data_IF_141200007155
#
_entry.id   IF_141200007155
#
_cell.length_a   1.000
_cell.length_b   1.000
_cell.length_c   1.000
_cell.angle_alpha   90.00
_cell.angle_beta   90.00
_cell.angle_gamma   90.00
#
_symmetry.space_group_name_H-M   'P 1'
#
loop_
_entity.id
_entity.type
_entity.pdbx_description
1 polymer ?
#
# COMPACT_ATOMS: atom_id res chain seq x y z
N UNK A 1 4.33 4.93 5.44
CA UNK A 1 3.21 4.71 4.26
C UNK A 1 2.14 6.29 5.17
N UNK A 2 1.55 5.88 6.19
CA UNK A 2 0.84 7.01 6.46
C UNK A 2 0.85 8.07 6.25
N UNK A 3 2.63 8.56 6.78
CA UNK A 3 2.87 9.63 7.02
C UNK A 3 2.82 10.23 5.46
N UNK A 4 3.14 9.72 4.21
CA UNK A 4 3.07 10.21 3.12
C UNK A 4 1.22 10.39 2.34
N UNK A 5 0.76 9.53 3.01
CA UNK A 5 -0.76 9.35 2.71
C UNK A 5 -1.40 10.58 3.35
N UNK A 6 -1.02 11.30 4.72
CA UNK A 6 -1.13 12.33 5.22
C UNK A 6 -0.61 13.80 4.07
N UNK A 7 0.43 13.85 4.03
CA UNK A 7 1.36 14.60 3.51
C UNK A 7 0.98 15.00 1.57
N UNK A 8 0.48 13.94 1.41
CA UNK A 8 -0.19 14.48 -0.19
C UNK A 8 -1.90 14.35 0.23
N UNK A 9 -2.64 14.65 0.89
CA UNK A 9 -3.44 14.78 1.17
C UNK A 9 -4.11 16.66 0.93
N UNK A 10 -3.41 17.00 0.95
CA UNK A 10 -3.37 18.74 1.15
C UNK A 10 -3.97 19.12 -0.48
N UNK A 11 -4.80 19.96 -0.49
CA UNK A 11 -5.06 20.21 -1.90
C UNK A 11 -4.44 20.34 -3.21
N UNK A 12 -3.37 20.95 -2.61
CA UNK A 12 -2.05 21.71 -3.66
C UNK A 12 -1.50 20.54 -4.32
N UNK A 13 -1.01 19.78 -3.00
CA UNK A 13 -0.15 18.06 -2.95
C UNK A 13 -0.71 16.99 -3.87
N UNK A 14 -2.07 16.92 -3.46
CA UNK A 14 -3.36 16.02 -3.80
C UNK A 14 -3.14 16.09 -5.58
N UNK A 15 -3.28 17.31 -5.92
CA UNK A 15 -3.56 18.01 -7.34
C UNK A 15 -2.04 17.45 -7.88
N UNK A 16 -1.05 17.00 -7.45
CA UNK A 16 0.40 17.39 -8.13
C UNK A 16 0.37 15.55 -8.11
N UNK A 17 0.01 14.75 -7.38
CA UNK A 17 -0.16 13.22 -7.37
C UNK A 17 -1.23 13.29 -8.20
N UNK A 18 -2.37 13.43 -8.43
CA UNK A 18 -3.26 13.35 -9.64
C UNK A 18 -2.84 13.30 -11.14
N UNK A 19 -1.79 14.71 -11.25
CA UNK A 19 -0.82 14.41 -12.70
C UNK A 19 -0.13 13.43 -12.66
N UNK A 20 0.68 13.37 -11.54
CA UNK A 20 2.03 12.29 -11.66
C UNK A 20 1.09 10.69 -11.97
N UNK A 21 -0.25 10.30 -11.31
CA UNK A 21 -0.94 9.56 -11.80
C UNK A 21 -1.71 9.13 -13.02
N UNK A 22 -1.86 10.23 -13.40
CA UNK A 22 -2.50 9.74 -15.18
C UNK A 22 -1.32 10.06 -15.95
N UNK A 23 -0.59 10.54 -15.51
CA UNK A 23 0.65 10.28 -16.45
C UNK A 23 1.58 9.47 -16.50
N UNK A 24 1.30 8.26 -15.53
CA UNK A 24 2.51 6.97 -15.38
C UNK A 24 1.91 5.78 -15.13
N UNK A 25 0.27 6.04 -14.78
CA UNK A 25 -0.50 5.33 -14.72
C UNK A 25 -2.05 5.40 -15.22
N UNK A 26 -1.82 5.64 -16.64
CA UNK A 26 -3.07 5.87 -17.55
C UNK A 26 -4.72 4.97 -17.35
N UNK A 27 -4.46 3.96 -17.39
CA UNK A 27 -5.23 2.63 -16.99
C UNK A 27 -5.98 2.45 -15.51
N UNK A 28 -5.48 3.03 -14.51
CA UNK A 28 -5.44 3.64 -12.84
C UNK A 28 -6.71 4.04 -13.03
N UNK A 29 -7.42 3.52 -12.32
CA UNK A 29 -9.02 3.82 -11.82
C UNK A 29 -9.07 4.07 -10.36
N UNK A 30 -7.69 4.27 -9.72
CA UNK A 30 -7.80 5.10 -8.04
C UNK A 30 -6.80 6.31 -8.42
N UNK A 31 -7.23 6.98 -7.86
CA UNK A 31 -6.84 8.85 -8.19
C UNK A 31 -6.54 9.00 -6.60
N UNK A 32 -6.65 8.62 -5.84
CA UNK A 32 -6.26 9.02 -4.54
C UNK A 32 -5.78 7.48 -3.46
N UNK A 33 -4.74 7.74 -2.46
CA UNK A 33 -4.37 7.63 -1.80
C UNK A 33 -5.62 6.69 -0.64
N UNK A 34 -5.59 5.74 -0.07
CA UNK A 34 -6.23 5.25 0.79
C UNK A 34 -5.65 6.05 2.12
N UNK A 35 -6.41 5.97 3.72
CA UNK A 35 -5.54 6.33 4.44
C UNK A 35 -5.67 4.62 5.27
N UNK A 36 -5.16 4.65 6.02
CA UNK A 36 -5.06 3.26 7.26
C UNK A 36 -6.19 3.49 8.12
N UNK A 37 -7.06 2.78 8.12
CA UNK A 37 -8.14 2.26 8.77
C UNK A 37 -7.64 1.15 9.82
N UNK A 38 -7.92 1.57 10.99
CA UNK A 38 -7.26 1.05 12.17
C UNK A 38 -7.69 -0.25 12.87
N UNK A 39 -9.36 0.13 12.26
CA UNK A 39 -10.35 -1.26 13.37
C UNK A 39 -10.80 -2.00 11.86
N UNK A 40 -10.55 -2.03 10.00
CA UNK A 40 -10.79 -2.54 9.16
C UNK A 40 -9.75 -3.21 8.67
N UNK A 41 -9.75 -4.55 8.83
CA UNK A 41 -8.50 -5.40 7.86
C UNK A 41 -8.52 -5.47 6.80
N UNK A 42 -9.70 -5.93 5.98
CA UNK A 42 -9.44 -5.35 4.25
C UNK A 42 -9.68 -4.38 3.57
N UNK A 43 -9.99 -3.17 4.64
CA UNK A 43 -9.63 -1.84 3.75
C UNK A 43 -7.74 -1.37 4.12
N UNK A 44 -7.45 -1.98 5.58
CA UNK A 44 -5.76 -1.99 5.68
C UNK A 44 -4.97 -2.46 4.59
N UNK A 45 -5.44 -3.72 4.12
CA UNK A 45 -4.95 -4.76 3.08
C UNK A 45 -4.90 -3.52 1.80
N UNK A 46 -6.61 -3.31 0.89
CA UNK A 46 -6.52 -2.39 0.18
C UNK A 46 -5.51 -0.83 0.21
N UNK A 47 -5.30 -0.87 1.17
CA UNK A 47 -4.46 0.73 1.43
C UNK A 47 -3.18 0.26 1.07
N UNK A 48 -2.39 -0.95 1.68
CA UNK A 48 -0.99 -1.04 1.20
C UNK A 48 -1.02 -1.84 -0.07
N UNK A 49 -1.89 -2.11 -0.51
CA UNK A 49 -1.88 -2.51 -2.18
C UNK A 49 -1.97 -1.88 -3.10
N UNK A 50 -2.88 -0.84 -2.66
CA UNK A 50 -3.50 0.44 -3.69
C UNK A 50 -1.92 1.42 -3.35
N UNK A 51 -1.48 1.61 -1.74
CA UNK A 51 0.05 2.37 -2.05
C UNK A 51 1.40 1.74 -3.43
N UNK A 52 1.67 0.31 -3.34
CA UNK A 52 2.54 -0.28 -3.70
C UNK A 52 2.51 0.09 -5.43
N UNK A 53 1.10 -0.05 -5.57
CA UNK A 53 0.77 0.35 -7.22
C UNK A 53 0.82 1.41 -7.44
N UNK A 54 0.14 2.83 -6.63
CA UNK A 54 1.17 3.93 -7.16
C UNK A 54 2.29 4.29 -6.68
N UNK A 55 3.20 3.44 -6.01
CA UNK A 55 4.46 3.81 -5.82
C UNK A 55 4.71 4.66 -6.47
N UNK A 56 4.98 4.56 -7.72
CA UNK A 56 5.92 5.31 -8.95
C UNK A 56 5.40 6.66 -9.01
N UNK A 57 4.27 6.92 -9.26
CA UNK A 57 3.62 7.92 -9.20
C UNK A 57 3.71 8.87 -7.93
N UNK A 58 4.20 8.59 -6.78
CA UNK A 58 3.76 8.91 -5.32
C UNK A 58 5.61 9.28 -5.45
N UNK A 59 6.37 8.54 -5.78
CA UNK A 59 7.71 9.01 -5.70
C UNK A 59 8.11 10.06 -6.80
N UNK A 60 7.19 10.28 -8.15
CA UNK A 60 7.10 10.91 -8.79
C UNK A 60 6.49 12.65 -8.25
N UNK A 61 5.72 12.35 -8.12
CA UNK A 61 4.68 13.73 -7.04
C UNK A 61 5.38 14.24 -6.15
N UNK A 62 6.52 13.50 -5.35
CA UNK A 62 7.55 13.76 -4.17
C UNK A 62 8.74 14.94 -5.06
N UNK A 63 9.33 14.25 -5.59
CA UNK A 63 10.16 14.47 -6.72
C UNK A 63 10.04 16.00 -7.35
N UNK A 64 8.89 16.20 -7.81
CA UNK A 64 8.26 17.14 -8.37
C UNK A 64 8.06 18.30 -6.84
N UNK A 65 7.41 17.80 -6.26
CA UNK A 65 7.07 19.04 -4.29
C UNK A 65 8.72 19.03 -3.95
N UNK A 66 9.54 18.50 -3.83
CA UNK A 66 10.90 18.68 -3.25
C UNK A 66 12.24 19.81 -4.35
N UNK A 67 11.42 20.10 -5.22
CA UNK A 67 11.88 21.48 -5.83
C UNK A 67 10.82 22.58 -5.81
N UNK A 68 10.01 22.61 -4.90
CA UNK A 68 9.23 24.20 -4.57
C UNK A 68 9.78 25.01 -4.00
N UNK A 69 9.54 26.23 -3.84
CA UNK A 69 10.50 27.02 -3.22
C UNK A 69 9.80 27.57 -1.68
N UNK A 70 9.04 26.30 -1.24
CA UNK A 70 8.64 26.23 0.20
C UNK A 70 9.24 25.62 0.91
N UNK A 71 10.37 25.94 1.72
CA UNK A 71 11.43 25.30 2.50
C UNK A 71 11.06 24.02 3.06
N UNK A 72 10.33 24.62 4.13
CA UNK A 72 9.52 23.46 4.68
C UNK A 72 8.81 22.04 3.95
N UNK A 73 8.02 22.14 3.16
CA UNK A 73 7.47 21.16 2.64
C UNK A 73 8.32 20.67 1.55
N UNK A 74 9.23 21.45 0.89
CA UNK A 74 10.63 20.67 -0.12
C UNK A 74 11.24 19.52 0.85
N UNK A 75 11.47 20.20 1.86
CA UNK A 75 13.04 19.39 2.68
C UNK A 75 11.62 18.26 2.94
N UNK A 76 10.46 18.53 3.75
CA UNK A 76 9.34 17.14 4.32
C UNK A 76 9.53 16.08 3.25
N UNK A 77 9.29 16.38 1.71
CA UNK A 77 9.10 15.65 0.42
C UNK A 77 10.46 14.73 0.29
N UNK A 78 11.68 15.62 0.30
CA UNK A 78 13.07 15.29 0.05
C UNK A 78 13.30 13.70 1.47
N UNK A 79 13.08 14.22 2.28
CA UNK A 79 12.46 13.33 3.93
C UNK A 79 11.72 11.66 3.46
N UNK A 80 10.65 11.98 2.87
CA UNK A 80 10.14 11.01 2.31
C UNK A 80 10.45 10.28 1.45
N UNK A 81 10.91 10.63 0.58
CA UNK A 81 11.65 10.09 -0.61
C UNK A 81 12.63 9.34 -0.36
N UNK A 82 13.49 9.92 0.67
CA UNK A 82 14.97 9.36 1.62
C UNK A 82 14.50 7.87 1.97
N UNK A 83 13.15 8.19 2.90
CA UNK A 83 12.60 7.37 3.21
C UNK A 83 11.83 5.77 2.31
N UNK A 84 11.51 6.43 1.34
CA UNK A 84 10.82 5.64 0.80
C UNK A 84 12.23 4.31 0.00
N UNK A 85 13.17 4.93 -0.51
CA UNK A 85 14.12 4.44 -1.18
C UNK A 85 14.96 3.43 -0.29
N UNK A 86 14.96 3.61 1.04
CA UNK A 86 15.51 2.82 1.83
C UNK A 86 15.39 1.41 1.88
N UNK A 87 16.31 0.33 1.14
CA UNK A 87 16.04 -1.30 1.01
C UNK A 87 15.26 -1.79 1.82
N UNK A 88 15.62 -1.47 3.29
CA UNK A 88 14.98 -1.63 4.61
C UNK A 88 13.21 -1.51 4.28
N UNK A 89 12.69 -0.76 4.33
CA UNK A 89 10.90 -0.27 3.74
C UNK A 89 10.75 -0.92 2.03
N UNK A 90 11.81 -0.97 1.24
CA UNK A 90 11.23 -1.85 -0.12
C UNK A 90 11.23 -3.27 0.18
N UNK A 91 11.93 -3.56 0.83
CA UNK A 91 11.85 -5.35 1.16
C UNK A 91 10.37 -5.81 2.21
N UNK A 92 10.43 -4.64 2.96
CA UNK A 92 9.35 -4.72 4.02
C UNK A 92 8.35 -4.79 3.20
N UNK A 93 7.78 -3.97 2.38
CA UNK A 93 7.09 -3.42 1.29
C UNK A 93 6.30 -4.78 0.47
N UNK A 94 7.56 -5.31 0.44
CA UNK A 94 7.06 -6.04 -0.63
C UNK A 94 6.93 -7.35 -0.23
N UNK A 95 7.06 -7.84 1.27
CA UNK A 95 6.71 -8.81 1.97
C UNK A 95 5.35 -8.67 2.39
N UNK A 96 5.09 -7.81 2.44
CA UNK A 96 3.33 -7.09 3.47
C UNK A 96 2.38 -7.00 2.10
N UNK A 97 3.08 -6.89 0.79
CA UNK A 97 2.08 -6.84 -0.21
C UNK A 97 1.57 -8.90 -0.33
N UNK A 98 2.73 -8.88 -0.40
CA UNK A 98 2.56 -10.61 -0.47
C UNK A 98 2.14 -11.21 0.54
N UNK A 99 2.10 -10.77 1.94
CA UNK A 99 1.30 -11.42 2.82
C UNK A 99 -0.43 -11.10 2.48
N UNK A 100 -0.47 -9.76 2.10
CA UNK A 100 -2.18 -9.78 2.07
C UNK A 100 -2.74 -9.70 1.32
N UNK A 101 -1.71 -10.29 0.21
CA UNK A 101 -2.57 -10.57 -1.18
C UNK A 101 -3.18 -12.18 -1.49
N UNK A 102 -2.54 -13.15 -0.06
CA UNK A 102 -2.60 -14.31 0.28
C UNK A 102 -3.87 -14.11 1.31
N UNK A 103 -4.08 -13.16 2.47
CA UNK A 103 -4.84 -13.25 3.54
C UNK A 103 -6.25 -12.34 3.19
N UNK A 104 -5.89 -11.58 1.92
CA UNK A 104 -7.41 -10.65 1.59
C UNK A 104 -8.15 -11.75 0.94
N UNK A 105 -8.10 -12.78 0.72
CA UNK A 105 -9.00 -13.12 -0.06
C UNK A 105 -9.87 -14.10 1.67
N UNK A 106 -9.31 -14.80 2.53
CA UNK A 106 -9.90 -15.31 3.57
C UNK A 106 -10.44 -14.35 4.35
N UNK A 107 -10.05 -12.86 4.20
CA UNK A 107 -10.30 -11.75 4.98
C UNK A 107 -11.62 -11.60 3.95
N UNK A 108 -12.07 -11.13 3.52
CA UNK A 108 -13.27 -11.48 2.33
C UNK A 108 -14.44 -12.25 2.64
N UNK A 109 -14.07 -13.23 2.49
CA UNK A 109 -14.62 -14.83 2.34
C UNK A 109 -15.16 -14.86 4.56
N UNK A 110 -14.35 -14.56 5.29
CA UNK A 110 -14.87 -14.56 6.57
C UNK A 110 -15.97 -13.26 7.00
N UNK A 111 -16.31 -12.52 6.14
CA UNK A 111 -16.73 -11.19 5.97
C UNK A 111 -18.43 -11.23 5.51
N UNK A 112 -18.04 -12.76 4.28
CA UNK A 112 -19.71 -13.03 3.88
C UNK A 112 -20.63 -13.36 4.61
N UNK A 113 -22.21 -12.87 4.49
CA UNK A 113 -23.28 -12.94 5.53
C UNK A 113 -23.87 -14.13 5.66
N UNK A 114 -23.78 -15.17 4.67
CA UNK A 114 -23.72 -16.56 4.85
C UNK A 114 -22.30 -17.02 4.63
N UNK A 115 -21.66 -17.11 5.99
CA UNK A 115 -20.64 -18.17 5.58
C UNK A 115 -20.88 -19.74 6.27
N UNK A 116 -20.25 -20.45 4.96
CA UNK A 116 -20.52 -21.57 5.74
C UNK A 116 -18.81 -22.14 6.64
N UNK A 117 -18.94 -22.49 7.62
CA UNK A 117 -18.05 -23.15 8.97
C UNK A 117 -16.68 -23.66 8.47
N UNK A 118 -17.47 -24.79 7.49
CA UNK A 118 -16.21 -26.15 7.20
C UNK A 118 -15.51 -25.40 6.23
N UNK A 119 -15.92 -24.72 5.02
CA UNK A 119 -15.45 -24.81 3.95
C UNK A 119 -14.34 -22.79 4.56
N UNK A 120 -14.98 -22.12 5.79
CA UNK A 120 -14.02 -21.36 6.51
C UNK A 120 -12.67 -21.60 7.31
N UNK A 121 -12.96 -22.89 8.44
CA UNK A 121 -12.09 -23.85 8.79
C UNK A 121 -10.58 -24.04 7.82
N UNK A 122 -11.35 -24.99 6.26
CA UNK A 122 -10.36 -25.27 5.44
C UNK A 122 -10.13 -23.99 5.02
N UNK A 123 -10.38 -23.15 4.80
CA UNK A 123 -9.65 -22.11 4.03
C UNK A 123 -8.86 -21.16 4.63
N UNK A 124 -9.15 -20.93 5.77
CA UNK A 124 -7.84 -20.42 7.13
C UNK A 124 -6.96 -21.47 7.28
N UNK A 125 -6.63 -22.81 7.23
CA UNK A 125 -5.96 -23.89 7.44
C UNK A 125 -4.71 -23.29 6.23
N UNK A 126 -6.13 -23.74 4.48
CA UNK A 126 -5.09 -23.65 3.59
C UNK A 126 -4.32 -22.18 3.84
N UNK A 127 -4.74 -21.04 3.97
CA UNK A 127 -3.63 -19.97 3.87
C UNK A 127 -2.89 -19.86 5.11
N UNK A 128 -2.74 -20.27 6.42
CA UNK A 128 -1.81 -20.65 6.98
C UNK A 128 -0.86 -21.78 6.88
N UNK A 129 -1.12 -22.71 5.79
CA UNK A 129 0.05 -23.43 4.86
C UNK A 129 0.80 -22.83 3.99
N UNK A 130 0.10 -22.49 2.95
CA UNK A 130 0.73 -21.31 2.29
C UNK A 130 1.70 -20.55 3.33
N UNK A 131 1.17 -19.84 3.93
CA UNK A 131 1.90 -18.82 5.13
C UNK A 131 3.06 -19.56 5.75
N UNK A 132 3.00 -20.87 6.14
CA UNK A 132 3.90 -21.48 6.56
C UNK A 132 4.85 -22.10 5.31
N UNK A 133 4.27 -22.22 4.29
CA UNK A 133 5.44 -22.85 3.07
C UNK A 133 5.94 -21.72 2.51
N UNK A 134 5.92 -20.44 2.46
CA UNK A 134 6.80 -19.35 2.39
C UNK A 134 7.90 -19.11 3.40
N UNK A 135 7.50 -19.22 4.39
CA UNK A 135 8.59 -18.89 5.38
C UNK A 135 9.90 -19.70 5.53
N UNK A 136 9.13 -20.94 4.95
CA UNK A 136 10.20 -22.28 5.02
C UNK A 136 11.13 -22.46 3.96
N UNK A 137 10.51 -21.83 3.26
CA UNK A 137 11.20 -21.59 1.73
C UNK A 137 12.06 -20.76 1.16
N UNK A 138 11.93 -19.55 2.12
CA UNK A 138 12.53 -18.18 1.84
C UNK A 138 13.78 -18.03 1.40
N UNK A 139 14.59 -19.40 1.69
CA UNK A 139 16.27 -18.94 1.20
C UNK A 139 16.63 -19.90 -0.06
N UNK A 140 15.25 -20.42 -0.71
CA UNK A 140 15.13 -21.38 -1.77
C UNK A 140 15.07 -20.44 -3.18
#
# INVERSE_FOLDING_TARGET
MQTVCNFLSYPKRSNVLLGTITKLLPDEKSFKLKKFCPTRWVERHDAVILYYELQPAIISALEDISLWKDTDTSSAANQLLASIHQFKFQISMMILVKLFSISVSLSKFLQTENLDLENALSFAENTQVTLKDIRLNADK
#
